data_IF_520330244693
#
_entry.id   IF_520330244693
#
_cell.length_a   1.000
_cell.length_b   1.000
_cell.length_c   1.000
_cell.angle_alpha   90.00
_cell.angle_beta   90.00
_cell.angle_gamma   90.00
#
_symmetry.space_group_name_H-M   'P 1'
#
loop_
_entity.id
_entity.type
_entity.pdbx_description
1 polymer ?
#
# COMPACT_ATOMS: atom_id res chain seq x y z
N UNK A 1 -19.33 20.15 27.87
CA UNK A 1 -18.76 18.99 28.69
C UNK A 1 -18.43 17.72 27.81
N UNK A 2 -16.96 17.72 27.94
CA UNK A 2 -15.69 17.20 27.33
C UNK A 2 -15.84 15.55 27.81
N UNK A 3 -15.67 14.79 27.01
CA UNK A 3 -15.60 12.89 27.27
C UNK A 3 -14.59 13.12 28.19
N UNK A 4 -13.99 12.15 28.58
CA UNK A 4 -13.10 11.46 29.39
C UNK A 4 -12.28 10.95 28.07
N UNK A 5 -10.95 11.32 28.22
CA UNK A 5 -10.15 10.56 27.29
C UNK A 5 -10.42 8.98 27.33
N UNK A 6 -10.48 8.48 26.36
CA UNK A 6 -10.49 6.95 26.35
C UNK A 6 -8.77 6.55 26.31
N UNK A 7 -8.33 5.81 26.89
CA UNK A 7 -6.87 5.16 26.93
C UNK A 7 -7.03 3.43 26.42
N UNK A 8 -6.28 3.15 25.70
CA UNK A 8 -6.34 1.64 24.71
C UNK A 8 -4.81 1.27 25.05
N UNK A 9 -4.68 0.09 25.67
CA UNK A 9 -3.70 -0.66 25.86
C UNK A 9 -3.31 -1.73 25.71
N UNK A 10 -1.99 -2.26 25.00
CA UNK A 10 -2.61 -3.98 24.01
C UNK A 10 -2.08 -4.55 25.49
N UNK A 11 -2.99 -5.66 25.15
CA UNK A 11 -2.33 -6.68 26.04
C UNK A 11 -1.45 -8.23 25.34
N UNK A 12 -0.70 -8.16 25.78
CA UNK A 12 0.19 -9.09 24.89
C UNK A 12 0.13 -10.44 25.73
N UNK A 13 0.30 -11.17 24.91
CA UNK A 13 -0.22 -12.95 25.53
C UNK A 13 1.59 -13.83 24.50
N UNK A 14 2.12 -14.37 25.56
CA UNK A 14 3.23 -15.43 24.99
C UNK A 14 2.52 -16.97 25.42
N UNK A 15 2.93 -17.78 24.23
CA UNK A 15 2.33 -18.83 24.19
C UNK A 15 1.08 -19.08 25.37
N UNK A 16 0.15 -18.65 25.34
CA UNK A 16 -1.17 -18.32 25.93
C UNK A 16 -0.84 -18.02 27.79
N UNK A 17 -0.15 -17.60 27.75
CA UNK A 17 -0.03 -16.69 29.20
C UNK A 17 0.10 -14.98 28.92
N UNK A 18 -0.51 -14.11 29.91
CA UNK A 18 0.06 -12.81 30.30
C UNK A 18 1.20 -12.92 29.84
N UNK A 19 1.94 -11.16 29.71
CA UNK A 19 3.42 -11.02 29.74
C UNK A 19 3.17 -9.97 31.25
N UNK A 20 3.61 -10.72 32.10
CA UNK A 20 3.51 -9.89 33.68
C UNK A 20 4.75 -9.06 34.38
N UNK A 21 6.14 -9.50 33.09
CA UNK A 21 6.77 -8.38 33.63
C UNK A 21 7.16 -7.59 33.24
N UNK A 22 7.08 -6.41 34.53
CA UNK A 22 7.22 -5.37 34.13
C UNK A 22 8.27 -4.59 32.84
N UNK A 23 9.45 -5.03 32.63
CA UNK A 23 10.51 -4.73 31.89
C UNK A 23 10.35 -5.04 30.38
N UNK A 24 10.09 -6.25 30.44
CA UNK A 24 9.33 -6.90 29.19
C UNK A 24 8.21 -5.80 28.44
N UNK A 25 7.27 -5.45 29.25
CA UNK A 25 5.87 -4.83 29.19
C UNK A 25 6.20 -3.53 28.59
N UNK A 26 6.76 -2.77 29.42
CA UNK A 26 7.73 -1.62 28.87
C UNK A 26 8.57 -1.98 27.49
N UNK A 27 9.18 -2.53 27.32
CA UNK A 27 10.09 -2.59 26.24
C UNK A 27 8.64 -3.01 24.69
N UNK A 28 7.92 -3.90 25.00
CA UNK A 28 6.81 -4.06 24.32
C UNK A 28 6.02 -2.56 23.64
N UNK A 29 5.56 -1.88 24.82
CA UNK A 29 5.03 -0.60 24.45
C UNK A 29 5.71 0.32 23.90
N UNK A 30 6.97 -0.18 24.03
CA UNK A 30 8.02 0.75 23.21
C UNK A 30 8.22 0.70 21.66
N UNK A 31 8.14 -0.39 21.64
CA UNK A 31 8.06 -1.29 20.01
C UNK A 31 7.28 -0.39 19.22
N UNK A 32 7.93 0.13 17.94
CA UNK A 32 7.29 0.62 17.51
C UNK A 32 5.92 -0.54 16.57
N UNK A 33 4.75 0.19 16.33
CA UNK A 33 4.18 -0.30 15.33
C UNK A 33 3.57 -1.53 13.90
N UNK A 34 5.52 -0.67 13.24
CA UNK A 34 5.43 -0.95 12.01
C UNK A 34 7.18 -0.71 11.84
N UNK A 35 7.23 -2.09 11.50
CA UNK A 35 9.17 -1.99 10.72
C UNK A 35 9.42 -0.51 10.23
N UNK A 36 8.81 0.23 9.44
CA UNK A 36 8.77 1.47 9.17
C UNK A 36 8.76 2.31 9.77
N UNK A 37 8.91 2.41 10.91
CA UNK A 37 8.68 3.33 12.19
C UNK A 37 7.47 4.32 11.61
N UNK A 38 6.58 3.84 11.53
CA UNK A 38 5.00 4.54 11.02
C UNK A 38 5.09 5.40 10.25
N UNK A 39 6.39 5.34 9.02
CA UNK A 39 6.42 6.46 8.29
C UNK A 39 5.53 5.27 7.08
N UNK A 40 4.63 5.91 6.31
CA UNK A 40 3.77 5.17 4.94
C UNK A 40 5.22 5.10 3.81
N UNK A 41 5.76 3.78 3.47
CA UNK A 41 6.76 3.18 2.57
C UNK A 41 6.27 4.49 1.29
N UNK A 42 7.02 4.56 0.84
CA UNK A 42 6.27 5.52 -0.44
C UNK A 42 7.11 4.67 -1.03
N UNK A 43 5.72 4.17 -2.39
CA UNK A 43 6.14 3.48 -3.15
C UNK A 43 6.08 4.54 -4.39
N UNK A 44 7.56 4.76 -4.96
CA UNK A 44 7.68 5.64 -6.23
C UNK A 44 6.82 5.03 -7.52
N UNK A 45 5.88 6.22 -7.86
CA UNK A 45 5.79 5.86 -9.21
C UNK A 45 5.62 7.04 -10.48
N UNK A 46 6.67 6.50 -10.90
CA UNK A 46 7.50 6.93 -12.33
C UNK A 46 6.57 6.62 -13.32
N UNK A 47 6.53 7.15 -14.28
CA UNK A 47 6.02 6.81 -15.60
C UNK A 47 6.32 5.82 -16.30
N UNK A 48 6.77 4.59 -16.89
CA UNK A 48 7.66 3.94 -17.60
C UNK A 48 8.28 2.79 -16.95
N UNK A 49 7.63 2.68 -15.16
CA UNK A 49 7.95 1.71 -14.34
C UNK A 49 7.54 0.76 -14.83
N UNK A 50 8.19 -0.25 -14.91
CA UNK A 50 7.69 -1.93 -15.21
C UNK A 50 7.02 -2.03 -13.91
N UNK A 51 5.60 -3.16 -13.90
CA UNK A 51 4.93 -3.27 -12.81
C UNK A 51 4.37 -4.50 -13.45
N UNK A 52 4.23 -5.58 -12.02
CA UNK A 52 3.96 -6.74 -12.16
C UNK A 52 2.40 -6.59 -11.13
N UNK A 53 1.23 -6.82 -12.10
CA UNK A 53 -0.14 -7.42 -11.60
C UNK A 53 0.12 -8.39 -10.26
N UNK A 54 -0.77 -7.78 -9.25
CA UNK A 54 -1.15 -9.11 -8.03
C UNK A 54 -1.66 -9.61 -7.37
N UNK A 55 -3.42 -9.77 -8.47
CA UNK A 55 -4.13 -10.05 -8.19
C UNK A 55 -4.59 -9.94 -9.55
N UNK A 56 -5.51 -11.16 -9.75
CA UNK A 56 -6.45 -11.45 -11.23
C UNK A 56 -7.19 -9.97 -11.04
N UNK A 57 -8.05 -9.37 -12.44
CA UNK A 57 -8.69 -8.34 -12.31
C UNK A 57 -9.72 -8.64 -13.43
N UNK A 58 -9.80 -9.09 -14.21
CA UNK A 58 -10.37 -9.56 -15.82
C UNK A 58 -10.01 -10.20 -16.29
N UNK A 59 -9.78 -11.81 -15.92
CA UNK A 59 -9.14 -12.51 -16.33
C UNK A 59 -9.73 -12.96 -18.15
N UNK A 60 -10.55 -12.67 -18.68
CA UNK A 60 -11.69 -12.42 -19.81
C UNK A 60 -10.60 -11.39 -20.55
N UNK A 61 -9.83 -10.38 -20.49
CA UNK A 61 -9.10 -9.49 -21.09
C UNK A 61 -7.99 -9.88 -20.73
N UNK A 62 -7.43 -10.74 -20.27
CA UNK A 62 -6.19 -10.96 -19.42
C UNK A 62 -5.38 -10.37 -18.98
N UNK A 63 -5.82 -9.92 -18.20
CA UNK A 63 -5.58 -9.02 -17.09
C UNK A 63 -5.60 -10.27 -15.62
N UNK A 64 -4.78 -11.16 -15.44
CA UNK A 64 -4.06 -12.21 -14.58
C UNK A 64 -2.61 -11.96 -13.66
N UNK A 65 -2.41 -12.72 -12.30
CA UNK A 65 -2.09 -12.30 -11.81
C UNK A 65 -0.40 -13.11 -12.38
N UNK A 66 0.50 -12.15 -12.25
CA UNK A 66 1.62 -12.06 -12.82
C UNK A 66 2.25 -11.29 -13.90
N UNK A 67 0.94 -11.20 -14.74
CA UNK A 67 1.13 -9.46 -16.04
C UNK A 67 2.28 -8.97 -15.73
N UNK A 68 3.38 -8.78 -16.74
CA UNK A 68 4.05 -7.57 -16.97
C UNK A 68 2.82 -6.50 -17.76
N UNK A 69 2.83 -4.92 -16.79
CA UNK A 69 2.28 -3.96 -17.27
C UNK A 69 3.82 -2.48 -17.20
N UNK A 70 2.92 -1.34 -17.66
CA UNK A 70 4.15 0.10 -17.47
C UNK A 70 3.13 1.04 -16.26
N UNK A 71 3.62 1.00 -15.73
CA UNK A 71 3.00 1.86 -14.41
C UNK A 71 3.43 3.33 -15.76
N UNK A 72 1.68 3.86 -15.86
CA UNK A 72 1.33 5.44 -16.82
C UNK A 72 1.39 6.38 -15.89
N UNK A 73 0.48 6.63 -15.15
CA UNK A 73 0.05 7.87 -14.25
C UNK A 73 -0.36 7.27 -12.79
N UNK A 74 -0.82 8.55 -11.87
CA UNK A 74 -1.52 8.26 -10.66
C UNK A 74 -2.96 9.00 -11.29
N UNK A 75 -3.76 8.96 -11.09
CA UNK A 75 -5.02 9.58 -11.58
C UNK A 75 -6.07 9.95 -9.94
N UNK A 76 -6.20 10.33 -9.33
CA UNK A 76 -6.68 10.90 -8.56
C UNK A 76 -8.26 11.50 -8.46
N UNK A 77 -8.87 11.43 -9.87
CA UNK A 77 -10.07 12.07 -10.32
C UNK A 77 -10.11 11.55 -11.77
N UNK A 78 -11.53 10.40 -12.07
CA UNK A 78 -11.68 10.36 -13.13
C UNK A 78 -11.50 11.31 -14.27
N UNK A 79 -11.77 12.43 -14.41
CA UNK A 79 -12.18 13.60 -14.91
C UNK A 79 -10.74 14.27 -15.12
N UNK A 80 -9.38 13.98 -14.56
CA UNK A 80 -8.25 14.79 -14.55
C UNK A 80 -6.96 13.40 -15.37
N UNK A 81 -7.73 12.79 -16.61
CA UNK A 81 -7.14 11.99 -17.23
C UNK A 81 -6.27 12.99 -18.44
N UNK A 82 -5.58 13.40 -18.46
CA UNK A 82 -4.92 14.03 -19.59
C UNK A 82 -3.81 12.75 -20.51
N UNK A 83 -5.16 13.11 -21.56
CA UNK A 83 -4.37 11.83 -23.54
C UNK A 83 -3.31 12.25 -23.54
N UNK A 84 -2.72 13.28 -23.54
CA UNK A 84 -1.71 14.65 -24.46
C UNK A 84 -0.31 14.07 -23.64
N UNK A 85 -0.05 13.68 -23.12
CA UNK A 85 1.58 13.77 -22.38
C UNK A 85 2.35 12.44 -22.93
N UNK A 86 1.69 11.70 -23.30
CA UNK A 86 1.91 10.40 -23.99
C UNK A 86 2.20 9.36 -24.95
N UNK A 87 1.92 10.19 -26.17
CA UNK A 87 2.06 9.58 -27.55
C UNK A 87 3.29 9.49 -27.71
N UNK A 88 4.39 10.20 -27.28
CA UNK A 88 5.80 10.41 -27.33
C UNK A 88 6.82 8.77 -26.16
N UNK A 89 6.02 8.71 -25.16
CA UNK A 89 7.03 7.68 -24.24
C UNK A 89 5.94 5.92 -24.56
N UNK A 90 5.23 5.85 -24.73
CA UNK A 90 4.75 3.89 -25.18
C UNK A 90 4.68 4.09 -26.38
N UNK A 91 4.68 2.92 -26.99
CA UNK A 91 4.75 2.57 -28.69
C UNK A 91 3.22 2.51 -28.75
N UNK A 92 2.74 2.55 -30.26
CA UNK A 92 1.80 2.64 -30.71
C UNK A 92 1.01 1.89 -30.53
N UNK A 93 1.56 0.46 -30.37
CA UNK A 93 0.15 -0.76 -29.49
C UNK A 93 0.21 -0.97 -28.77
N UNK A 94 0.17 -0.23 -27.49
CA UNK A 94 0.14 -0.16 -25.88
C UNK A 94 -1.57 0.08 -26.10
N UNK A 95 -2.21 -0.88 -25.66
CA UNK A 95 -3.36 -1.07 -25.01
C UNK A 95 -3.79 -0.36 -23.57
N UNK A 96 -4.77 0.72 -23.63
CA UNK A 96 -4.90 1.80 -22.41
C UNK A 96 -6.25 0.81 -22.37
N UNK A 97 -6.33 0.53 -20.94
CA UNK A 97 -7.71 -0.33 -20.16
C UNK A 97 -7.93 1.27 -19.00
N UNK A 98 -8.91 1.77 -19.14
CA UNK A 98 -9.15 2.99 -18.44
C UNK A 98 -10.09 1.86 -17.06
#
# INVERSE_FOLDING_TARGET
MGHPPMVCVAQDICKGTPIEDPILLKKLLELSDSKTERLPGLLPFVPGMPIILTQNIATELGLINGINGTFRQLVYHEESVSTETLSEMFPNNAKYML
#
